data_IF_448220624567
#
_entry.id   IF_448220624567
#
_cell.length_a   1.000
_cell.length_b   1.000
_cell.length_c   1.000
_cell.angle_alpha   90.00
_cell.angle_beta   90.00
_cell.angle_gamma   90.00
#
_symmetry.space_group_name_H-M   'P 1'
#
loop_
_entity.id
_entity.type
_entity.pdbx_description
1 polymer ?
#
# COMPACT_ATOMS: atom_id res chain seq x y z
N UNK A 1 2.19 7.29 -27.72
CA UNK A 1 3.04 7.67 -26.77
C UNK A 1 1.85 7.07 -25.74
N UNK A 2 2.84 6.00 -24.60
CA UNK A 2 1.53 5.61 -23.25
C UNK A 2 1.09 6.41 -22.84
N UNK A 3 0.01 5.85 -22.02
CA UNK A 3 -0.65 6.54 -21.34
C UNK A 3 -0.16 6.49 -19.94
N UNK A 4 0.30 7.90 -18.88
CA UNK A 4 0.70 7.81 -17.87
C UNK A 4 -0.37 7.72 -16.71
N UNK A 5 0.19 6.44 -16.23
CA UNK A 5 -0.85 6.20 -14.77
C UNK A 5 -0.63 7.36 -13.50
N UNK A 6 -0.79 8.21 -13.56
CA UNK A 6 -0.54 9.12 -12.56
C UNK A 6 -1.18 9.20 -11.55
N UNK A 7 -0.61 8.85 -10.29
CA UNK A 7 -1.63 8.87 -8.95
C UNK A 7 -2.10 10.14 -8.24
N UNK A 8 -2.26 11.27 -8.60
CA UNK A 8 -2.57 12.25 -8.36
C UNK A 8 -4.24 12.23 -8.35
N UNK A 9 -4.65 12.02 -9.56
CA UNK A 9 -6.47 12.22 -10.42
C UNK A 9 -6.50 11.10 -9.26
N UNK A 10 -5.95 9.46 -8.83
CA UNK A 10 -6.53 8.98 -8.02
C UNK A 10 -7.02 9.01 -6.90
N UNK A 11 -6.09 9.78 -6.08
CA UNK A 11 -5.97 10.71 -4.84
C UNK A 11 -7.02 11.51 -4.72
N UNK A 12 -7.21 12.56 -5.32
CA UNK A 12 -8.18 13.33 -5.99
C UNK A 12 -9.34 12.79 -5.29
N UNK A 13 -10.03 11.88 -6.60
CA UNK A 13 -11.11 11.00 -6.03
C UNK A 13 -11.09 10.40 -4.91
N UNK A 14 -10.46 9.73 -4.60
CA UNK A 14 -10.57 8.96 -3.18
C UNK A 14 -10.35 10.04 -2.19
N UNK A 15 -9.63 11.20 -2.11
CA UNK A 15 -9.81 12.42 -1.02
C UNK A 15 -11.73 12.51 -1.10
N UNK A 16 -11.58 12.80 -1.99
CA UNK A 16 -13.41 13.31 -2.01
C UNK A 16 -14.60 12.35 -1.57
N UNK A 17 -13.93 11.91 -1.85
CA UNK A 17 -15.21 10.11 -1.72
C UNK A 17 -14.87 10.09 0.13
N UNK A 18 -13.69 9.99 0.37
CA UNK A 18 -13.13 9.72 2.25
C UNK A 18 -13.60 10.99 2.93
N UNK A 19 -13.86 12.11 2.45
CA UNK A 19 -14.29 13.34 2.70
C UNK A 19 -15.77 13.18 3.12
N UNK A 20 -16.46 12.84 2.00
CA UNK A 20 -18.01 12.64 2.42
C UNK A 20 -18.37 11.31 3.10
N UNK A 21 -17.58 10.37 3.13
CA UNK A 21 -17.85 9.30 4.23
C UNK A 21 -17.56 9.63 5.61
N UNK A 22 -16.50 10.46 5.81
CA UNK A 22 -16.15 10.75 7.17
C UNK A 22 -17.32 12.13 7.79
N UNK A 23 -17.88 13.37 6.63
CA UNK A 23 -19.07 13.58 6.92
C UNK A 23 -20.39 12.90 7.11
N UNK A 24 -20.79 12.15 7.17
CA UNK A 24 -21.82 11.43 6.82
C UNK A 24 -21.40 10.33 8.57
N UNK A 25 -20.31 9.90 8.64
CA UNK A 25 -19.87 9.35 10.06
C UNK A 25 -20.38 10.28 11.45
N UNK A 26 -19.92 11.60 10.89
CA UNK A 26 -19.92 12.55 12.08
C UNK A 26 -21.28 12.84 12.58
N UNK A 27 -22.18 12.89 11.18
CA UNK A 27 -23.61 13.23 11.65
C UNK A 27 -23.93 11.74 12.69
N UNK A 28 -23.87 10.51 12.50
CA UNK A 28 -23.60 9.92 13.57
C UNK A 28 -23.09 9.99 14.65
N UNK A 29 -22.41 10.95 15.08
CA UNK A 29 -21.48 11.31 16.08
C UNK A 29 -19.71 10.14 16.16
N UNK A 30 -20.30 9.72 14.59
CA UNK A 30 -18.86 8.79 14.83
C UNK A 30 -17.91 9.73 14.21
N UNK A 31 -16.25 9.60 14.94
CA UNK A 31 -14.86 10.75 14.28
C UNK A 31 -14.13 9.35 14.11
N UNK A 32 -13.92 9.22 13.02
CA UNK A 32 -12.98 8.59 11.93
C UNK A 32 -11.69 8.78 12.58
N UNK A 33 -10.66 8.05 13.47
CA UNK A 33 -9.82 8.01 14.18
C UNK A 33 -8.39 7.14 14.37
N UNK A 34 -7.15 7.53 13.61
CA UNK A 34 -6.34 6.86 13.33
C UNK A 34 -5.19 7.07 14.75
N UNK A 35 -4.91 5.68 15.13
CA UNK A 35 -3.60 5.57 15.54
C UNK A 35 -2.44 5.57 14.74
N UNK A 36 -1.03 6.50 14.98
CA UNK A 36 -0.24 6.70 14.52
C UNK A 36 1.08 6.45 15.63
N UNK A 37 1.81 5.53 15.94
CA UNK A 37 2.75 4.54 16.90
C UNK A 37 4.20 4.94 16.04
N UNK A 38 4.73 5.46 16.61
CA UNK A 38 6.03 5.60 16.54
C UNK A 38 7.50 5.36 17.45
N UNK A 39 8.65 4.33 17.33
CA UNK A 39 9.36 4.52 18.12
C UNK A 39 10.96 5.58 17.24
N UNK A 40 10.95 6.45 17.95
CA UNK A 40 12.44 7.19 17.93
C UNK A 40 12.04 7.92 16.64
N UNK A 41 13.06 9.04 15.96
CA UNK A 41 12.61 9.90 15.19
C UNK A 41 13.50 9.82 14.12
N UNK A 42 13.37 8.72 13.65
CA UNK A 42 13.91 8.14 12.07
C UNK A 42 13.45 9.37 10.58
N UNK A 43 14.42 10.43 10.38
CA UNK A 43 13.88 11.27 9.46
C UNK A 43 12.70 10.85 8.17
N UNK A 44 13.03 9.60 7.66
CA UNK A 44 11.86 9.18 7.25
C UNK A 44 10.61 8.89 7.75
N UNK A 45 10.33 8.49 8.70
CA UNK A 45 9.21 8.16 9.22
C UNK A 45 8.46 9.57 9.77
N UNK A 46 9.52 10.81 10.24
CA UNK A 46 9.05 11.80 10.69
C UNK A 46 8.29 12.37 9.18
N UNK A 47 9.17 12.26 7.90
CA UNK A 47 8.67 12.97 6.54
C UNK A 47 7.31 12.00 6.13
N UNK A 48 6.93 10.95 6.28
CA UNK A 48 5.54 10.36 6.10
C UNK A 48 5.30 10.25 6.74
N UNK A 49 5.13 10.27 8.24
CA UNK A 49 4.15 10.84 9.50
C UNK A 49 3.43 12.18 9.00
N UNK A 50 4.06 13.12 8.82
CA UNK A 50 3.71 14.58 8.01
C UNK A 50 2.37 14.31 7.16
N UNK A 51 3.35 13.21 6.24
CA UNK A 51 2.52 13.33 4.84
C UNK A 51 0.75 12.64 5.07
N UNK A 52 0.86 11.85 6.22
CA UNK A 52 -0.26 11.24 7.02
C UNK A 52 -1.35 11.99 7.78
N UNK A 53 -0.17 12.75 8.09
CA UNK A 53 -1.28 13.77 9.33
C UNK A 53 -2.31 14.72 8.31
N UNK A 54 -1.06 14.95 7.52
CA UNK A 54 -2.11 15.93 5.96
C UNK A 54 -3.28 15.62 5.33
N UNK A 55 -2.83 14.15 5.18
CA UNK A 55 -4.17 13.24 4.36
C UNK A 55 -5.24 13.28 5.52
N UNK A 56 -5.07 12.76 6.53
CA UNK A 56 -5.98 12.90 7.33
C UNK A 56 -6.88 14.18 7.63
N UNK A 57 -6.29 15.26 7.67
CA UNK A 57 -6.80 16.72 8.07
C UNK A 57 -7.66 16.85 6.84
N UNK A 58 -7.09 16.82 5.95
CA UNK A 58 -7.53 17.09 4.70
C UNK A 58 -9.43 16.15 4.21
N UNK A 59 -9.67 15.05 4.79
CA UNK A 59 -10.73 14.08 5.19
C UNK A 59 -11.45 14.32 6.33
N UNK A 60 -11.52 14.98 6.93
CA UNK A 60 -11.85 14.76 8.19
C UNK A 60 -11.82 13.72 9.05
N UNK A 61 -10.74 13.24 9.02
CA UNK A 61 -9.76 11.80 9.71
C UNK A 61 -9.05 12.80 11.23
N UNK A 62 -9.27 12.20 12.07
CA UNK A 62 -8.42 12.08 13.49
C UNK A 62 -7.33 11.37 13.96
N UNK A 63 -6.27 12.48 14.38
CA UNK A 63 -4.90 11.38 14.86
C UNK A 63 -4.84 11.42 15.95
N UNK A 64 -4.17 10.01 16.78
CA UNK A 64 -3.97 10.26 18.35
C UNK A 64 -2.59 9.76 17.30
N UNK A 65 -1.42 10.20 18.64
CA UNK A 65 -0.21 10.50 18.23
C UNK A 65 0.51 9.18 19.71
N UNK A 66 1.10 8.50 19.65
CA UNK A 66 1.56 7.37 20.52
C UNK A 66 3.00 7.65 20.32
N UNK A 67 4.11 8.34 20.67
CA UNK A 67 5.54 8.46 20.57
C UNK A 67 5.98 8.31 21.61
N UNK A 68 6.86 7.20 21.06
CA UNK A 68 7.70 6.31 21.85
C UNK A 68 9.29 6.80 21.78
N UNK A 69 9.85 6.85 23.22
CA UNK A 69 11.50 6.91 22.79
C UNK A 69 11.79 5.98 22.49
N UNK A 70 12.66 6.43 21.59
CA UNK A 70 13.93 5.49 20.92
C UNK A 70 14.51 3.78 21.74
N UNK A 71 14.57 3.95 23.38
CA UNK A 71 15.65 2.66 23.99
C UNK A 71 14.26 2.55 24.48
N UNK A 72 12.63 3.13 24.19
CA UNK A 72 11.38 2.47 24.85
C UNK A 72 11.36 0.19 25.06
N UNK A 73 11.01 0.09 25.78
CA UNK A 73 10.81 -1.50 25.86
C UNK A 73 9.51 -2.58 24.84
N UNK A 74 10.27 -3.62 24.72
CA UNK A 74 8.96 -4.44 23.88
C UNK A 74 7.63 -4.36 24.20
N UNK A 75 7.78 -4.11 26.12
CA UNK A 75 6.57 -4.44 26.95
C UNK A 75 5.83 -2.80 26.72
N UNK A 76 6.46 -1.72 27.08
CA UNK A 76 5.64 -0.27 26.74
C UNK A 76 5.28 -0.33 25.66
N UNK A 77 5.77 -0.88 24.35
CA UNK A 77 5.07 -0.81 22.89
C UNK A 77 3.72 -1.88 22.61
N UNK A 78 3.95 -3.03 23.46
CA UNK A 78 2.49 -4.10 23.65
C UNK A 78 1.65 -3.24 24.48
N UNK A 79 1.83 -2.85 25.04
CA UNK A 79 0.72 -1.92 26.57
C UNK A 79 -0.06 -0.94 25.52
N UNK A 80 1.03 0.19 24.98
CA UNK A 80 0.55 0.92 24.11
C UNK A 80 -0.34 -0.06 22.87
N UNK A 81 0.10 -0.93 22.54
CA UNK A 81 -0.58 -1.67 20.65
C UNK A 81 -2.19 -2.11 21.97
N UNK A 82 -2.43 -2.81 22.96
CA UNK A 82 -3.27 -3.65 23.93
C UNK A 82 -4.50 -2.15 24.13
N UNK A 83 -3.35 -0.99 24.40
CA UNK A 83 -4.44 0.09 24.57
C UNK A 83 -5.20 0.52 23.27
N UNK A 84 -4.57 0.36 22.39
CA UNK A 84 -5.43 0.85 21.35
C UNK A 84 -6.42 -0.11 20.63
N UNK A 85 -6.05 -1.47 20.84
CA UNK A 85 -7.05 -2.52 20.49
C UNK A 85 -8.23 -2.63 21.14
N UNK A 86 -7.91 -1.95 22.48
CA UNK A 86 -9.34 -1.56 23.40
C UNK A 86 -10.16 -0.58 23.84
N UNK A 87 -9.80 0.42 22.97
CA UNK A 87 -9.99 2.14 22.30
C UNK A 87 -10.89 1.51 21.38
N UNK A 88 -12.62 1.59 21.54
CA UNK A 88 -13.34 1.45 20.42
C UNK A 88 -13.56 2.96 20.18
N UNK A 89 -13.15 4.51 20.14
CA UNK A 89 -12.62 5.44 19.90
C UNK A 89 -11.53 5.51 18.88
N UNK A 90 -10.51 4.81 18.84
CA UNK A 90 -9.89 4.54 17.76
C UNK A 90 -10.49 3.47 16.30
N UNK A 91 -10.27 3.97 15.57
CA UNK A 91 -11.13 3.33 14.36
C UNK A 91 -9.42 2.24 13.58
N UNK A 92 -8.29 3.06 13.35
CA UNK A 92 -6.88 2.03 12.94
C UNK A 92 -5.90 2.57 13.47
N UNK A 93 -4.88 1.42 13.07
CA UNK A 93 -3.49 1.50 13.85
C UNK A 93 -2.38 1.78 12.80
N UNK A 94 -1.82 2.55 12.23
CA UNK A 94 -0.05 3.06 11.66
C UNK A 94 0.86 3.03 12.69
N UNK A 95 1.39 1.67 12.60
CA UNK A 95 2.38 1.29 13.26
C UNK A 95 3.79 1.69 12.21
N UNK A 96 4.15 2.70 12.75
CA UNK A 96 5.53 2.34 11.76
C UNK A 96 7.15 1.85 12.20
N UNK A 97 7.36 0.94 10.65
CA UNK A 97 8.27 0.25 10.53
C UNK A 97 9.41 0.38 9.26
N UNK A 98 10.59 -0.14 9.94
CA UNK A 98 11.23 -1.39 10.51
C UNK A 98 11.37 -0.45 12.25
N UNK A 99 10.82 -1.31 12.92
CA UNK A 99 11.22 -1.39 14.36
C UNK A 99 12.91 -1.23 14.67
N UNK A 100 13.25 -0.50 15.97
CA UNK A 100 14.70 -0.72 16.28
C UNK A 100 15.00 -1.93 16.30
N UNK A 101 16.23 -2.36 16.76
CA UNK A 101 16.30 -3.85 16.95
C UNK A 101 16.36 -4.65 18.06
N UNK A 102 15.94 -4.01 19.10
CA UNK A 102 15.59 -4.63 20.32
C UNK A 102 13.66 -4.84 20.54
N UNK A 103 13.15 -4.73 19.26
CA UNK A 103 11.94 -5.43 19.45
C UNK A 103 12.07 -6.57 18.38
N UNK A 104 10.94 -7.53 18.79
CA UNK A 104 10.44 -8.81 17.98
C UNK A 104 9.33 -8.30 17.54
N UNK A 105 9.54 -7.84 15.86
CA UNK A 105 8.75 -7.52 14.91
C UNK A 105 7.19 -8.74 14.80
N UNK A 106 7.73 -9.74 14.65
CA UNK A 106 6.91 -10.70 14.47
C UNK A 106 5.32 -10.66 15.83
N UNK A 107 6.27 -10.58 17.11
CA UNK A 107 5.89 -10.85 18.43
C UNK A 107 4.76 -9.21 18.74
N UNK A 108 5.13 -7.64 18.13
CA UNK A 108 4.32 -7.12 17.86
C UNK A 108 3.51 -6.84 17.01
N UNK A 109 3.81 -7.05 16.01
CA UNK A 109 2.27 -7.22 14.52
C UNK A 109 1.43 -8.25 15.05
N UNK A 110 1.83 -9.41 15.92
CA UNK A 110 0.83 -10.38 16.46
C UNK A 110 0.08 -9.78 17.45
N UNK A 111 -0.11 -8.76 18.31
CA UNK A 111 -0.73 -7.95 19.37
C UNK A 111 -1.28 -7.11 18.82
N UNK A 112 -1.51 -6.94 17.29
CA UNK A 112 -2.18 -5.78 16.95
C UNK A 112 -3.06 -6.21 16.17
N UNK A 113 -4.55 -5.99 17.09
CA UNK A 113 -5.90 -6.46 15.91
C UNK A 113 -5.50 -6.37 14.50
N UNK A 114 -6.48 -7.44 13.50
CA UNK A 114 -6.61 -7.19 12.10
C UNK A 114 -7.45 -5.91 12.11
N UNK A 115 -8.85 -6.06 12.67
CA UNK A 115 -9.61 -4.63 12.90
C UNK A 115 -9.04 -3.67 12.79
N UNK A 116 -7.71 -3.11 13.84
CA UNK A 116 -7.41 -1.82 13.96
C UNK A 116 -6.14 -2.17 12.53
N UNK A 117 -5.65 -3.32 12.09
CA UNK A 117 -4.69 -2.95 11.31
C UNK A 117 -4.51 -2.58 9.78
N UNK A 118 -4.79 -1.15 9.81
CA UNK A 118 -4.90 -0.52 8.13
C UNK A 118 -4.09 -0.44 7.58
N UNK A 119 -2.76 -1.25 7.56
CA UNK A 119 -1.90 -0.70 6.79
C UNK A 119 -1.44 -2.18 6.04
N UNK A 120 -2.22 -3.26 6.74
CA UNK A 120 -2.54 -5.08 6.93
C UNK A 120 -0.87 -5.55 6.96
N UNK A 121 -0.28 -5.55 8.01
CA UNK A 121 0.90 -5.88 8.26
C UNK A 121 0.86 -7.19 8.86
N UNK A 122 -0.44 -7.18 9.44
CA UNK A 122 -0.47 -8.83 10.60
C UNK A 122 -1.01 -10.17 9.50
N UNK A 123 -0.79 -10.95 10.21
CA UNK A 123 -0.82 -12.57 9.79
C UNK A 123 -2.62 -12.76 9.18
N UNK A 124 -2.75 -11.89 10.28
CA UNK A 124 -5.05 -11.98 10.02
C UNK A 124 -5.26 -11.11 9.05
N UNK A 125 -4.57 -10.16 8.63
CA UNK A 125 -5.02 -9.28 7.66
C UNK A 125 -4.66 -10.15 6.22
N UNK A 126 -3.24 -10.34 6.08
CA UNK A 126 -2.50 -11.40 5.32
C UNK A 126 -3.97 -12.58 4.65
N UNK A 127 -4.30 -13.03 5.64
CA UNK A 127 -4.79 -14.19 5.41
C UNK A 127 -6.67 -13.49 4.80
N UNK A 128 -7.03 -12.61 5.52
CA UNK A 128 -7.82 -11.97 5.19
C UNK A 128 -7.73 -11.63 3.26
N UNK A 129 -6.90 -11.80 3.06
CA UNK A 129 -6.36 -11.21 1.45
C UNK A 129 -6.44 -12.35 0.92
N UNK A 130 -6.19 -13.24 1.24
CA UNK A 130 -5.42 -14.56 0.48
C UNK A 130 -6.95 -15.49 0.37
N UNK A 131 -7.80 -15.67 1.73
CA UNK A 131 -9.13 -16.26 1.47
C UNK A 131 -10.01 -15.03 1.31
N UNK A 132 -9.80 -14.06 0.33
CA UNK A 132 -10.84 -12.93 0.06
C UNK A 132 -12.43 -12.68 1.22
N UNK A 133 -11.66 -13.10 2.42
CA UNK A 133 -12.53 -12.35 3.59
C UNK A 133 -12.64 -10.70 3.38
N UNK A 134 -13.54 -10.53 4.98
CA UNK A 134 -13.35 -9.23 5.33
C UNK A 134 -12.58 -9.02 6.71
N UNK A 135 -11.70 -9.93 6.87
CA UNK A 135 -10.28 -9.92 8.42
C UNK A 135 -9.66 -8.51 8.02
N UNK A 136 -9.32 -7.82 8.65
CA UNK A 136 -8.45 -7.42 8.27
C UNK A 136 -8.72 -6.06 7.46
N UNK A 137 -6.81 -5.81 6.74
CA UNK A 137 -7.15 -4.23 5.63
C UNK A 137 -5.96 -5.11 4.48
N UNK A 138 -6.31 -5.03 3.19
CA UNK A 138 -5.04 -5.39 2.42
C UNK A 138 -3.85 -4.18 3.11
N UNK A 139 -2.71 -4.53 2.50
CA UNK A 139 -1.24 -4.26 2.43
C UNK A 139 -1.57 -2.77 1.73
N UNK A 140 -1.76 -1.79 2.26
CA UNK A 140 -2.21 -0.29 1.43
C UNK A 140 -1.13 -0.30 -0.25
N UNK A 141 0.20 -0.41 -0.52
CA UNK A 141 0.55 -0.53 -1.33
C UNK A 141 0.04 -1.68 -2.74
N UNK A 142 -0.01 -2.96 -2.06
CA UNK A 142 -0.77 -3.81 -2.81
C UNK A 142 -2.06 -2.69 -3.52
N UNK A 143 -2.65 -2.77 -2.53
CA UNK A 143 -4.45 -1.94 -2.64
C UNK A 143 -4.03 -0.65 -3.89
N UNK A 144 -2.68 0.25 -3.45
CA UNK A 144 -2.94 1.58 -4.21
C UNK A 144 -3.13 1.18 -5.91
N UNK A 145 -1.98 -0.45 -6.09
CA UNK A 145 -1.90 -1.13 -7.58
C UNK A 145 -2.87 -1.18 -7.87
N UNK A 146 -4.09 -1.72 -7.30
CA UNK A 146 -5.23 -1.99 -7.72
C UNK A 146 -6.51 -0.96 -8.21
N UNK A 147 -6.54 0.12 -6.89
CA UNK A 147 -6.95 0.83 -7.36
C UNK A 147 -6.60 2.31 -8.66
N UNK A 148 -5.19 2.36 -8.70
CA UNK A 148 -4.73 3.08 -10.03
C UNK A 148 -5.29 2.35 -11.24
N UNK A 149 -5.42 0.93 -11.51
CA UNK A 149 -5.77 0.18 -12.52
C UNK A 149 -7.51 0.54 -12.21
N UNK A 150 -8.48 0.42 -11.46
CA UNK A 150 -9.49 0.60 -11.17
C UNK A 150 -9.87 2.33 -11.89
N UNK A 151 -9.22 3.18 -11.12
CA UNK A 151 -9.17 4.39 -11.71
C UNK A 151 -9.42 4.66 -13.19
N UNK A 152 -8.41 4.21 -13.80
CA UNK A 152 -7.87 4.10 -15.41
C UNK A 152 -8.59 3.19 -15.55
N UNK A 153 -9.73 2.26 -15.27
CA UNK A 153 -9.99 1.56 -16.45
C UNK A 153 -9.76 0.57 -17.04
N UNK A 154 -8.49 -0.02 -16.31
CA UNK A 154 -7.77 -1.24 -16.84
C UNK A 154 -8.43 -2.26 -16.87
N UNK A 155 -8.85 -3.28 -17.72
CA UNK A 155 -9.30 -4.28 -17.40
C UNK A 155 -8.71 -5.72 -16.79
N UNK A 156 -9.04 -6.13 -16.37
CA UNK A 156 -8.54 -7.35 -15.19
C UNK A 156 -9.22 -8.86 -15.76
N UNK A 157 -10.25 -9.02 -15.69
CA UNK A 157 -10.79 -9.70 -15.83
C UNK A 157 -10.41 -10.57 -17.47
N UNK A 158 -10.36 -12.20 -17.27
CA UNK A 158 -9.45 -12.77 -18.32
C UNK A 158 -8.50 -12.94 -18.54
N UNK A 159 -7.49 -11.33 -18.02
CA UNK A 159 -6.50 -10.99 -18.20
C UNK A 159 -5.14 -11.89 -17.53
N UNK A 160 -4.00 -11.18 -18.66
CA UNK A 160 -2.86 -12.40 -17.71
C UNK A 160 -2.13 -11.27 -17.20
N UNK A 161 -1.95 -11.51 -15.56
CA UNK A 161 -1.20 -10.34 -14.64
C UNK A 161 -0.01 -11.33 -14.41
N UNK A 162 1.58 -10.82 -14.69
CA UNK A 162 2.74 -10.83 -13.95
C UNK A 162 3.12 -10.26 -13.01
N UNK A 163 2.99 -10.78 -11.66
CA UNK A 163 3.93 -9.65 -10.45
C UNK A 163 5.34 -10.19 -10.17
N UNK A 164 6.15 -9.03 -10.31
CA UNK A 164 7.32 -9.42 -10.45
C UNK A 164 8.36 -8.76 -8.74
N UNK A 165 8.05 -9.91 -7.89
CA UNK A 165 8.42 -9.56 -6.29
C UNK A 165 7.44 -10.79 -5.50
N UNK A 166 7.78 -10.77 -4.46
CA UNK A 166 7.13 -11.93 -3.64
C UNK A 166 7.06 -11.40 -2.18
N UNK A 167 7.30 -10.31 -1.64
CA UNK A 167 7.25 -9.78 -0.85
C UNK A 167 5.54 -9.73 -0.14
N UNK A 168 5.64 -9.83 1.80
CA UNK A 168 4.11 -9.69 2.32
C UNK A 168 3.26 -8.44 2.37
N UNK A 169 4.45 -7.40 1.79
CA UNK A 169 4.30 -5.76 1.33
C UNK A 169 3.04 -6.07 0.43
N UNK A 170 3.82 -6.23 -1.23
CA UNK A 170 3.24 -5.82 -2.31
C UNK A 170 3.24 -6.73 -3.27
N UNK A 171 4.26 -7.56 -3.23
CA UNK A 171 4.02 -8.78 -4.34
C UNK A 171 2.88 -10.16 -3.98
N UNK A 172 3.15 -10.64 -2.88
CA UNK A 172 1.74 -11.55 -2.90
C UNK A 172 0.82 -11.41 -2.57
N UNK A 173 0.20 -9.93 -1.38
CA UNK A 173 -1.05 -9.27 -1.49
C UNK A 173 -1.50 -8.73 -2.85
N UNK A 174 -0.88 -8.19 -3.98
CA UNK A 174 -1.19 -8.06 -5.18
C UNK A 174 -1.85 -8.65 -6.03
N UNK A 175 -1.10 -9.96 -6.03
CA UNK A 175 -0.89 -11.37 -6.80
C UNK A 175 -2.46 -11.72 -6.46
N UNK A 176 -2.55 -11.60 -5.01
CA UNK A 176 -4.26 -12.34 -4.78
C UNK A 176 -5.44 -11.03 -5.02
N UNK A 177 -5.20 -10.19 -4.80
CA UNK A 177 -6.15 -9.29 -5.13
C UNK A 177 -6.43 -8.90 -6.50
N UNK A 178 -5.57 -9.06 -7.05
CA UNK A 178 -4.98 -9.37 -8.94
C UNK A 178 -6.33 -10.91 -9.22
N UNK A 179 -5.88 -11.78 -8.76
CA UNK A 179 -6.70 -13.50 -9.07
C UNK A 179 -8.00 -12.72 -8.40
N UNK A 180 -8.29 -12.18 -7.13
CA UNK A 180 -9.98 -11.80 -6.78
C UNK A 180 -10.08 -11.07 -8.21
N UNK A 181 -9.98 -10.52 -8.90
CA UNK A 181 -10.68 -9.23 -10.10
C UNK A 181 -10.07 -10.60 -11.49
N UNK A 182 -10.43 -11.81 -11.09
CA UNK A 182 -10.04 -13.00 -12.01
C UNK A 182 -9.55 -12.66 -13.31
N UNK A 183 -7.96 -12.08 -13.28
CA UNK A 183 -6.71 -12.37 -13.77
C UNK A 183 -6.09 -13.17 -13.72
N UNK A 184 -5.51 -13.97 -14.68
CA UNK A 184 -4.26 -15.67 -14.68
C UNK A 184 -3.26 -14.84 -13.76
N UNK A 185 -2.47 -14.92 -12.68
CA UNK A 185 -1.72 -14.61 -12.14
C UNK A 185 -0.61 -15.59 -12.19
N UNK A 186 0.77 -14.97 -12.46
CA UNK A 186 2.01 -15.44 -12.33
C UNK A 186 2.91 -14.44 -11.58
N UNK A 187 3.52 -14.95 -10.67
CA UNK A 187 4.03 -14.58 -9.10
C UNK A 187 5.64 -14.97 -9.63
N UNK A 188 6.44 -13.80 -9.82
CA UNK A 188 7.67 -13.95 -10.22
C UNK A 188 8.64 -13.92 -9.09
N UNK A 189 9.93 -14.24 -9.24
CA UNK A 189 10.88 -14.01 -7.87
C UNK A 189 12.21 -14.54 -8.46
N UNK A 190 13.12 -13.68 -7.46
CA UNK A 190 14.82 -13.73 -8.22
C UNK A 190 15.27 -15.34 -8.72
N UNK A 191 14.61 -16.12 -8.51
CA UNK A 191 14.59 -17.60 -9.43
C UNK A 191 13.63 -17.70 -10.60
N UNK A 192 13.43 -17.24 -10.66
CA UNK A 192 12.26 -17.57 -12.51
C UNK A 192 13.69 -17.53 -13.61
N UNK A 193 12.96 -18.24 -13.80
CA UNK A 193 14.01 -18.77 -15.35
C UNK A 193 13.33 -17.50 -16.70
N UNK A 194 14.13 -17.42 -17.30
CA UNK A 194 13.16 -16.45 -18.82
C UNK A 194 12.60 -15.54 -18.49
N UNK A 195 13.03 -14.68 -17.03
CA UNK A 195 11.80 -13.55 -16.74
C UNK A 195 11.63 -12.27 -17.71
N UNK A 196 12.07 -11.92 -18.87
CA UNK A 196 11.67 -11.23 -19.60
C UNK A 196 10.34 -12.03 -20.32
N UNK A 197 10.77 -13.52 -20.91
CA UNK A 197 9.86 -14.16 -21.53
C UNK A 197 8.48 -13.82 -20.92
N UNK A 198 8.29 -14.25 -19.49
CA UNK A 198 7.64 -14.47 -18.67
C UNK A 198 6.69 -13.57 -18.88
N UNK A 199 7.57 -11.82 -18.39
CA UNK A 199 7.00 -10.73 -18.06
C UNK A 199 6.13 -9.80 -19.81
N UNK A 200 6.74 -10.40 -20.71
CA UNK A 200 6.55 -10.12 -22.12
C UNK A 200 4.60 -10.99 -22.67
N UNK A 201 4.82 -12.05 -21.55
CA UNK A 201 3.26 -12.95 -21.79
C UNK A 201 2.19 -12.23 -21.36
N UNK A 202 2.04 -11.01 -20.40
CA UNK A 202 1.71 -10.31 -19.63
C UNK A 202 0.73 -9.37 -20.40
N UNK A 203 -0.53 -9.14 -19.70
CA UNK A 203 -1.30 -7.86 -20.45
C UNK A 203 -0.56 -6.49 -19.39
N UNK A 204 -0.92 -7.19 -18.09
CA UNK A 204 -0.34 -6.46 -17.12
C UNK A 204 0.88 -6.76 -16.22
N UNK A 205 2.01 -5.77 -15.63
CA UNK A 205 2.97 -6.16 -15.14
C UNK A 205 3.39 -5.40 -13.74
N UNK A 206 3.01 -5.64 -12.70
CA UNK A 206 3.15 -5.45 -11.28
C UNK A 206 4.89 -5.52 -10.94
N UNK A 207 5.75 -4.71 -10.77
CA UNK A 207 6.75 -4.52 -10.59
C UNK A 207 7.23 -4.14 -8.92
N UNK A 208 7.73 -4.52 -7.68
CA UNK A 208 7.76 -4.80 -6.94
C UNK A 208 8.88 -5.56 -6.20
N UNK A 209 10.06 -5.41 -6.73
CA UNK A 209 11.08 -6.31 -6.56
C UNK A 209 12.65 -5.35 -5.45
N UNK A 210 11.95 -4.51 -5.79
CA UNK A 210 13.36 -3.33 -4.68
C UNK A 210 14.51 -3.05 -5.49
N UNK A 211 14.76 -3.55 -6.86
CA UNK A 211 15.89 -3.30 -7.40
C UNK A 211 15.54 -2.11 -8.47
N UNK A 212 16.28 -1.26 -8.20
CA UNK A 212 16.52 0.62 -9.11
C UNK A 212 16.35 -0.19 -10.90
N UNK A 213 15.38 -0.02 -11.54
CA UNK A 213 15.95 -0.06 -13.09
C UNK A 213 15.89 -1.68 -13.39
N UNK A 214 15.86 -2.37 -12.86
CA UNK A 214 15.50 -4.22 -13.38
C UNK A 214 14.84 -4.29 -14.36
N UNK A 215 14.11 -3.85 -14.85
CA UNK A 215 12.90 -4.23 -15.39
C UNK A 215 13.17 -3.16 -17.06
N UNK A 216 13.32 -3.50 -18.14
CA UNK A 216 13.46 -2.59 -19.10
C UNK A 216 12.81 -2.88 -20.49
N UNK A 217 12.53 -1.86 -21.46
CA UNK A 217 12.29 -2.86 -22.96
C UNK A 217 12.20 -3.93 -23.23
N UNK A 218 13.55 -5.17 -22.56
CA UNK A 218 13.49 -6.55 -22.98
C UNK A 218 12.93 -7.28 -22.25
N UNK A 219 11.88 -6.89 -21.68
CA UNK A 219 10.84 -7.51 -20.45
C UNK A 219 9.61 -7.42 -20.82
N UNK A 220 9.30 -6.18 -22.05
CA UNK A 220 8.13 -5.87 -22.02
C UNK A 220 7.99 -5.78 -23.72
N UNK A 221 6.54 -5.66 -24.11
CA UNK A 221 6.02 -5.55 -25.48
C UNK A 221 4.69 -4.06 -25.70
N UNK A 222 4.24 -4.22 -26.73
CA UNK A 222 2.97 -3.24 -26.91
C UNK A 222 2.29 -3.85 -26.54
N UNK A 223 1.09 -2.81 -25.94
CA UNK A 223 -0.47 -3.39 -25.18
C UNK A 223 -0.43 -3.85 -23.90
N UNK A 224 0.78 -3.60 -23.76
CA UNK A 224 1.06 -3.82 -22.18
C UNK A 224 0.58 -3.04 -20.55
N UNK A 225 0.42 -3.00 -19.73
CA UNK A 225 -0.08 -2.36 -18.59
C UNK A 225 1.35 -2.48 -17.66
N UNK A 226 1.91 -1.29 -17.14
CA UNK A 226 3.20 -1.40 -16.23
C UNK A 226 2.99 -0.97 -14.89
N UNK A 227 2.82 -1.37 -13.99
CA UNK A 227 2.48 -0.45 -12.90
C UNK A 227 3.85 -0.89 -11.76
N UNK A 228 4.47 0.07 -11.77
CA UNK A 228 6.02 -0.09 -10.67
C UNK A 228 6.21 0.66 -9.44
N UNK A 229 6.43 -0.18 -8.54
CA UNK A 229 6.01 -0.28 -7.08
C UNK A 229 7.68 0.23 -6.74
N UNK A 230 8.52 0.14 -7.26
CA UNK A 230 10.20 0.81 -6.70
C UNK A 230 10.08 2.10 -6.43
N UNK A 231 10.79 1.92 -5.03
CA UNK A 231 10.84 3.84 -4.63
C UNK A 231 12.68 3.38 -4.91
N UNK A 232 13.49 4.55 -4.91
CA UNK A 232 15.05 4.16 -4.82
C UNK A 232 15.25 5.83 -5.26
N UNK A 233 16.20 6.23 -4.76
CA UNK A 233 17.15 7.16 -5.15
C UNK A 233 18.23 6.68 -5.97
N UNK A 234 18.39 7.67 -7.30
CA UNK A 234 19.51 7.10 -7.99
C UNK A 234 21.00 8.04 -7.23
N UNK A 235 21.96 8.00 -8.15
CA UNK A 235 23.22 8.51 -8.44
C UNK A 235 22.91 10.49 -8.23
N UNK A 236 22.37 10.92 -8.98
CA UNK A 236 21.48 12.07 -9.04
C UNK A 236 20.76 12.64 -7.56
N UNK A 237 20.15 11.86 -6.77
CA UNK A 237 19.27 11.98 -5.87
C UNK A 237 18.25 12.31 -6.68
N UNK A 238 17.81 12.01 -7.74
CA UNK A 238 16.61 11.78 -8.05
C UNK A 238 15.53 10.40 -7.50
N UNK A 239 14.31 10.70 -7.45
CA UNK A 239 13.69 9.12 -7.31
C UNK A 239 13.52 8.43 -8.49
N UNK A 240 13.38 7.11 -8.35
CA UNK A 240 13.30 6.20 -9.75
C UNK A 240 12.41 4.79 -9.10
N UNK A 241 12.37 4.08 -10.00
CA UNK A 241 11.68 2.58 -9.78
C UNK A 241 12.76 1.77 -9.75
N UNK A 242 11.44 0.35 -9.99
CA UNK A 242 12.28 -1.08 -10.21
C UNK A 242 12.16 -1.17 -11.98
N UNK A 243 11.74 -0.18 -12.86
CA UNK A 243 11.25 0.04 -14.15
C UNK A 243 12.28 0.69 -14.46
N UNK A 244 13.14 1.02 -15.72
CA UNK A 244 13.80 1.79 -16.53
C UNK A 244 12.84 2.80 -17.48
N UNK A 245 12.11 3.63 -16.85
CA UNK A 245 10.82 4.21 -17.20
C UNK A 245 10.98 4.81 -18.44
N UNK A 246 12.02 5.26 -19.15
CA UNK A 246 12.49 6.14 -20.74
C UNK A 246 12.54 5.01 -21.34
N UNK A 247 12.96 3.55 -20.90
CA UNK A 247 13.47 2.62 -22.14
C UNK A 247 11.16 2.11 -21.88
N UNK A 248 10.87 1.58 -21.39
CA UNK A 248 9.27 1.59 -20.82
C UNK A 248 8.61 1.67 -21.07
N UNK A 249 8.57 3.71 -21.48
CA UNK A 249 6.86 3.68 -21.83
C UNK A 249 6.67 4.28 -23.55
N UNK A 250 7.66 4.42 -24.15
CA UNK A 250 7.73 4.02 -25.65
C UNK A 250 6.88 2.82 -26.09
N UNK A 251 7.24 1.87 -25.49
CA UNK A 251 6.95 0.16 -25.37
C UNK A 251 5.63 0.02 -25.39
N UNK A 252 5.38 0.30 -23.81
CA UNK A 252 4.01 -0.04 -23.23
C UNK A 252 2.69 0.82 -23.80
N UNK A 253 1.60 0.30 -23.09
CA UNK A 253 0.61 0.72 -23.32
C UNK A 253 0.19 1.75 -22.31
N UNK A 254 0.50 1.76 -21.21
CA UNK A 254 0.13 2.49 -19.97
C UNK A 254 1.18 2.32 -19.01
N UNK A 255 1.55 3.04 -18.35
CA UNK A 255 3.13 2.80 -17.06
C UNK A 255 2.61 4.01 -16.31
N UNK A 256 2.85 3.29 -15.02
CA UNK A 256 3.15 4.14 -13.57
C UNK A 256 4.37 5.19 -13.41
N UNK A 257 4.15 6.61 -13.21
CA UNK A 257 5.70 7.03 -13.22
C UNK A 257 6.42 6.76 -11.33
N UNK A 258 7.49 7.17 -11.70
CA UNK A 258 7.83 6.97 -9.96
C UNK A 258 9.00 8.49 -10.24
N UNK A 259 9.18 9.48 -9.26
CA UNK A 259 7.82 9.60 -8.42
C UNK A 259 6.26 10.11 -9.10
N UNK A 260 5.40 9.99 -8.03
CA UNK A 260 4.21 10.23 -9.05
C UNK A 260 3.03 9.42 -9.29
N UNK A 261 3.31 8.43 -9.27
CA UNK A 261 2.49 6.98 -9.35
C UNK A 261 2.05 6.46 -8.16
N UNK A 262 2.32 4.95 -7.87
CA UNK A 262 1.83 4.23 -6.49
C UNK A 262 1.81 4.82 -5.03
N UNK A 263 3.14 4.84 -5.31
CA UNK A 263 3.61 5.74 -3.56
C UNK A 263 2.98 7.38 -3.34
N UNK A 264 1.93 7.73 -4.51
CA UNK A 264 1.55 8.85 -4.16
C UNK A 264 0.03 8.50 -3.71
N UNK A 265 -0.39 7.06 -4.13
CA UNK A 265 -1.74 6.87 -3.46
C UNK A 265 -1.63 5.91 -2.04
N UNK A 266 -0.46 5.29 -2.05
CA UNK A 266 -1.08 4.87 -0.49
C UNK A 266 -0.95 5.20 0.73
N UNK A 267 -0.99 6.60 1.10
CA UNK A 267 -1.63 7.13 2.16
C UNK A 267 -3.28 7.38 1.91
N UNK A 268 -3.43 7.63 0.92
CA UNK A 268 -4.85 7.42 0.31
C UNK A 268 -5.92 6.24 0.46
N UNK A 269 -4.91 5.25 0.50
CA UNK A 269 -5.50 4.22 1.26
C UNK A 269 -5.87 3.56 2.51
N UNK A 270 -3.85 3.85 2.91
CA UNK A 270 -4.29 3.90 4.38
C UNK A 270 -5.77 5.13 5.62
N UNK A 271 -6.36 6.05 4.42
CA UNK A 271 -6.78 6.58 5.13
C UNK A 271 -8.51 6.23 4.99
N UNK A 272 -8.75 6.02 3.70
CA UNK A 272 -9.55 4.71 3.17
C UNK A 272 -9.85 4.15 4.20
N UNK A 273 -8.86 2.93 4.76
CA UNK A 273 -9.16 1.75 5.59
C UNK A 273 -9.72 2.60 6.83
N UNK A 274 -9.23 3.48 7.28
CA UNK A 274 -9.07 4.12 8.67
C UNK A 274 -11.36 4.39 8.84
N UNK A 275 -11.55 5.02 7.55
CA UNK A 275 -12.67 5.19 7.22
C UNK A 275 -14.16 4.25 6.93
N UNK A 276 -13.66 3.09 6.38
CA UNK A 276 -14.11 1.93 6.67
C UNK A 276 -14.17 1.34 7.77
N UNK A 277 -12.71 1.40 8.34
CA UNK A 277 -12.95 0.81 10.10
C UNK A 277 -13.85 1.24 11.01
N UNK A 278 -13.86 2.52 10.70
CA UNK A 278 -15.34 3.55 11.47
C UNK A 278 -16.51 3.21 10.97
N UNK A 279 -17.01 2.88 9.61
CA UNK A 279 -18.08 2.54 8.92
C UNK A 279 -18.79 1.23 9.35
N UNK A 280 -17.57 -0.21 9.85
CA UNK A 280 -17.62 -0.73 10.49
C UNK A 280 -18.19 -0.90 11.58
N UNK A 281 -17.78 -0.32 12.70
CA UNK A 281 -17.76 0.24 14.05
C UNK A 281 -19.27 1.19 14.49
N UNK A 282 -19.66 1.73 13.36
CA UNK A 282 -20.74 2.67 13.59
C UNK A 282 -22.15 1.36 12.55
N UNK A 283 -22.27 0.51 12.45
CA UNK A 283 -23.11 -0.59 12.26
C UNK A 283 -23.64 -1.35 12.98
#
# INVERSE_FOLDING_TARGET
>A
MSTILKGAPVVAAMNEANAARCAALREKGVVPTLAVVRVGERPDDLSYEKGVMARCAKVGVEVKQFLLPADASQEELLRVIAGINADAAIHGCLLFRPLPKQFDDRTIRAALSPEKDIDGITDGSLAGVFTNTAVGYPPCTAQACLEILKFYSIPLSGKRAVVVGRSLVVGKPAAMMLDRENATVTLCNSRTQSLPDVCREADVVVVAMGKMGFIGAEHLRAGQVVVDVGIHVNEEGKLCGDVRFGEAEPVVEAITPVPGGVGTVTTSVLVSHVVEAAEKAAS
#
